data_IF_564035694460
#
_entry.id   IF_564035694460
#
_cell.length_a   1.000
_cell.length_b   1.000
_cell.length_c   1.000
_cell.angle_alpha   90.00
_cell.angle_beta   90.00
_cell.angle_gamma   90.00
#
_symmetry.space_group_name_H-M   'P 1'
#
loop_
_entity.id
_entity.type
_entity.pdbx_description
1 polymer ?
#
# COMPACT_ATOMS: atom_id res chain seq x y z
N UNK A 1 26.45 -5.24 6.53
CA UNK A 1 24.92 -4.53 7.14
C UNK A 1 23.81 -4.52 6.55
N UNK A 2 23.29 -4.35 7.32
CA UNK A 2 21.56 -4.80 6.70
C UNK A 2 20.92 -3.16 6.54
N UNK A 3 20.64 -3.07 5.56
CA UNK A 3 20.89 -1.00 4.87
C UNK A 3 21.67 -0.36 4.87
N UNK A 4 21.74 1.18 4.86
CA UNK A 4 22.56 1.93 4.35
C UNK A 4 23.30 2.34 5.61
N UNK A 5 24.51 2.85 5.44
CA UNK A 5 25.21 3.38 6.31
C UNK A 5 24.43 4.82 7.19
N UNK A 6 24.71 4.98 8.63
CA UNK A 6 23.47 6.57 8.95
C UNK A 6 24.82 7.47 8.67
N UNK A 7 24.17 8.88 9.05
CA UNK A 7 24.52 10.09 8.59
C UNK A 7 25.96 10.23 10.01
N UNK A 8 26.93 10.98 10.16
CA UNK A 8 27.61 11.38 11.11
C UNK A 8 26.60 12.22 12.09
N UNK A 9 26.48 11.85 13.23
CA UNK A 9 25.27 12.74 14.42
C UNK A 9 25.44 13.98 14.31
N UNK A 10 26.94 14.74 14.36
CA UNK A 10 27.21 16.01 14.34
C UNK A 10 26.89 16.47 13.01
N UNK A 11 26.65 16.00 12.05
CA UNK A 11 26.14 16.92 10.60
C UNK A 11 24.76 16.20 10.92
N UNK A 12 24.00 16.22 11.60
CA UNK A 12 22.24 16.35 11.70
C UNK A 12 21.74 17.73 11.79
N UNK A 13 20.92 17.94 11.76
CA UNK A 13 20.03 18.62 11.49
C UNK A 13 18.45 18.55 11.55
N UNK A 14 17.98 19.86 11.53
CA UNK A 14 16.29 19.91 11.64
C UNK A 14 15.39 19.04 10.62
N UNK A 15 16.08 19.62 9.71
CA UNK A 15 15.63 19.06 8.20
C UNK A 15 15.98 17.90 7.39
N UNK A 16 17.05 16.71 8.16
CA UNK A 16 17.16 15.46 8.07
C UNK A 16 15.85 14.58 8.96
N UNK A 17 14.68 15.51 9.98
CA UNK A 17 14.11 14.92 10.46
C UNK A 17 12.45 15.52 9.99
N UNK A 18 12.54 16.13 9.24
CA UNK A 18 11.17 17.17 8.93
C UNK A 18 11.48 16.34 6.99
N UNK A 19 9.69 16.16 6.49
CA UNK A 19 9.58 15.78 5.16
C UNK A 19 8.43 17.00 5.10
N UNK A 20 8.58 17.20 3.99
CA UNK A 20 7.22 18.07 2.83
C UNK A 20 6.79 16.92 1.62
N UNK A 21 7.63 15.83 1.98
CA UNK A 21 7.25 14.73 0.68
C UNK A 21 5.31 14.43 0.79
N UNK A 22 4.74 14.35 1.97
CA UNK A 22 3.34 14.43 2.05
C UNK A 22 2.48 15.19 1.83
N UNK A 23 3.24 16.79 1.93
CA UNK A 23 2.27 17.65 1.90
C UNK A 23 1.35 17.83 -0.07
N UNK A 24 1.55 17.37 -0.65
CA UNK A 24 1.09 17.62 -2.02
C UNK A 24 0.34 16.19 -2.18
N UNK A 25 -0.77 16.26 -3.14
CA UNK A 25 -1.76 15.05 -3.68
C UNK A 25 -0.69 13.69 -4.85
N UNK A 26 -0.80 13.07 -4.57
CA UNK A 26 -0.11 11.80 -6.05
C UNK A 26 -1.20 12.22 -6.88
N UNK A 27 -0.62 11.79 -8.04
CA UNK A 27 -1.00 11.47 -9.30
C UNK A 27 -1.96 10.33 -9.36
N UNK A 28 -3.35 10.29 -9.09
CA UNK A 28 -4.28 9.07 -9.30
C UNK A 28 -4.05 7.96 -10.35
N UNK A 29 -3.90 8.96 -11.66
CA UNK A 29 -4.33 8.38 -13.29
C UNK A 29 -3.61 7.37 -13.92
N UNK A 30 -2.61 7.35 -12.87
CA UNK A 30 -0.73 6.69 -12.84
C UNK A 30 -1.29 5.38 -13.20
N UNK A 31 -2.33 4.48 -12.91
CA UNK A 31 -2.90 3.32 -12.94
C UNK A 31 -3.53 2.83 -12.73
N UNK A 32 -4.25 1.87 -13.43
CA UNK A 32 -5.79 1.40 -13.86
C UNK A 32 -6.57 1.44 -12.66
N UNK A 33 -6.13 1.63 -11.17
CA UNK A 33 -6.58 1.28 -10.15
C UNK A 33 -7.32 2.59 -9.40
N UNK A 34 -6.58 3.16 -10.08
CA UNK A 34 -7.31 5.27 -9.63
C UNK A 34 -6.51 5.58 -8.19
N UNK A 35 -5.42 5.06 -8.00
CA UNK A 35 -4.75 5.83 -6.29
C UNK A 35 -3.07 6.27 -6.76
N UNK A 36 -2.70 6.61 -5.46
CA UNK A 36 -1.49 7.01 -5.57
C UNK A 36 -0.76 7.25 -4.15
N UNK A 37 0.75 6.48 -4.32
CA UNK A 37 1.03 6.38 -2.72
C UNK A 37 2.61 7.19 -2.75
N UNK A 38 2.28 8.11 -1.94
CA UNK A 38 3.42 8.95 -1.50
C UNK A 38 4.52 7.75 -0.22
N UNK A 39 5.38 6.83 -0.31
CA UNK A 39 6.39 6.74 1.00
C UNK A 39 7.14 7.36 1.97
N UNK A 40 7.21 7.88 2.99
CA UNK A 40 8.32 8.07 3.45
C UNK A 40 9.89 7.16 3.28
N UNK A 41 10.53 7.45 3.11
CA UNK A 41 11.95 6.52 2.94
C UNK A 41 13.14 7.38 3.31
N UNK A 42 14.45 6.84 3.08
CA UNK A 42 14.95 7.54 4.16
C UNK A 42 15.77 8.43 2.86
N UNK A 43 14.98 8.75 1.98
CA UNK A 43 16.05 9.32 0.55
C UNK A 43 14.77 10.31 0.86
N UNK A 44 13.54 10.90 1.38
CA UNK A 44 12.62 11.88 1.57
C UNK A 44 12.48 12.09 3.22
N UNK A 45 13.01 11.11 4.41
CA UNK A 45 13.03 11.53 5.56
C UNK A 45 14.05 10.86 6.45
N UNK A 46 15.20 11.04 6.15
CA UNK A 46 16.45 10.32 6.49
C UNK A 46 16.39 9.63 7.85
N UNK A 47 16.19 11.22 8.58
CA UNK A 47 15.96 10.53 10.31
C UNK A 47 14.75 9.71 11.10
N UNK A 48 13.95 8.83 9.28
CA UNK A 48 13.05 7.62 10.39
C UNK A 48 14.42 6.43 10.36
N UNK A 49 15.31 6.37 10.15
CA UNK A 49 16.16 5.38 9.95
C UNK A 49 16.81 4.78 11.15
N UNK A 50 16.27 3.55 11.68
CA UNK A 50 16.68 2.95 13.17
C UNK A 50 15.41 3.31 13.78
N UNK A 51 14.72 3.92 13.58
CA UNK A 51 13.00 4.10 14.13
C UNK A 51 12.54 3.60 14.10
N UNK A 52 12.00 2.67 13.34
CA UNK A 52 11.18 1.15 12.93
C UNK A 52 9.74 1.91 12.39
N UNK A 53 9.59 2.70 11.70
CA UNK A 53 8.47 3.88 11.41
C UNK A 53 8.91 4.37 9.88
N UNK A 54 7.52 4.22 9.26
CA UNK A 54 7.28 5.09 8.20
C UNK A 54 5.80 5.54 7.72
N UNK A 55 5.76 6.27 7.05
CA UNK A 55 4.07 7.03 6.88
C UNK A 55 3.98 7.26 5.33
N UNK A 56 2.77 6.63 5.03
CA UNK A 56 2.62 6.80 3.90
C UNK A 56 1.24 7.72 3.60
N UNK A 57 1.36 8.91 2.39
CA UNK A 57 0.04 9.25 2.29
C UNK A 57 -0.41 8.79 0.87
N UNK A 58 -2.27 8.34 1.11
CA UNK A 58 -2.65 7.55 -0.16
C UNK A 58 -3.85 8.67 -0.77
N UNK A 59 -3.75 8.98 -1.80
CA UNK A 59 -4.64 9.21 -2.10
C UNK A 59 -5.42 8.20 -3.19
N UNK A 60 -6.81 8.48 -3.18
CA UNK A 60 -7.88 7.90 -4.21
C UNK A 60 -8.82 8.52 -4.80
N UNK A 61 -8.80 8.51 -6.22
CA UNK A 61 -9.59 8.67 -7.19
C UNK A 61 -11.05 7.98 -6.59
N UNK A 62 -12.11 9.10 -6.93
CA UNK A 62 -13.74 8.64 -7.37
C UNK A 62 -13.54 6.73 -7.79
N UNK A 63 -13.91 6.33 -6.77
CA UNK A 63 -14.13 4.52 -7.21
C UNK A 63 -12.74 3.70 -7.36
N UNK A 64 -11.61 4.98 -6.51
CA UNK A 64 -10.43 4.40 -6.25
C UNK A 64 -10.24 3.20 -5.95
N UNK A 65 -9.44 2.12 -5.92
CA UNK A 65 -9.07 1.19 -5.27
C UNK A 65 -7.28 0.90 -4.91
N UNK A 66 -7.21 0.92 -3.29
CA UNK A 66 -5.43 0.62 -3.31
C UNK A 66 -5.81 -0.63 -3.18
N UNK A 67 -5.67 -2.10 -4.02
CA UNK A 67 -6.07 -3.42 -4.26
C UNK A 67 -5.56 -4.43 -3.11
N UNK A 68 -5.95 -5.32 -3.45
CA UNK A 68 -5.35 -6.44 -2.18
C UNK A 68 -4.29 -6.36 -2.03
N UNK A 69 -3.48 -6.18 -1.25
CA UNK A 69 -1.58 -5.98 -0.40
C UNK A 69 -1.62 -6.32 0.64
N UNK A 70 0.00 -6.75 1.14
CA UNK A 70 0.41 -6.53 1.80
C UNK A 70 1.48 -6.16 2.30
N UNK A 71 2.10 -6.10 3.54
CA UNK A 71 3.21 -5.41 4.16
C UNK A 71 4.20 -7.10 4.51
N UNK A 72 4.52 -7.12 4.60
CA UNK A 72 5.29 -8.06 4.71
C UNK A 72 6.58 -7.98 6.46
N UNK A 73 6.74 -6.54 6.38
CA UNK A 73 7.94 -6.31 7.32
C UNK A 73 7.06 -5.02 8.53
N UNK A 74 5.85 -5.21 8.16
CA UNK A 74 4.77 -3.99 9.00
C UNK A 74 3.73 -4.31 9.80
N UNK A 75 3.00 -3.46 10.78
CA UNK A 75 1.47 -3.44 10.77
C UNK A 75 1.28 -1.94 10.36
N UNK A 76 0.11 -1.70 10.31
CA UNK A 76 -0.37 -0.29 9.72
C UNK A 76 -1.43 0.12 10.22
N UNK A 77 -1.75 1.08 10.33
CA UNK A 77 -2.74 2.13 10.60
C UNK A 77 -3.25 2.64 9.66
N UNK A 78 -4.19 3.18 9.26
CA UNK A 78 -4.47 4.14 8.77
C UNK A 78 -6.14 4.83 8.96
N UNK A 79 -5.70 6.75 8.87
CA UNK A 79 -6.24 7.31 9.27
C UNK A 79 -6.91 7.99 8.00
N UNK A 80 -8.71 8.15 7.60
CA UNK A 80 -9.41 8.59 7.12
C UNK A 80 -9.00 10.43 7.26
N UNK A 81 -8.62 10.80 6.08
CA UNK A 81 -8.69 12.58 6.13
C UNK A 81 -9.73 13.59 5.37
N UNK A 82 -9.62 12.83 4.31
CA UNK A 82 -10.73 13.21 3.71
C UNK A 82 -11.83 12.16 2.86
N UNK A 83 -13.13 12.07 2.34
CA UNK A 83 -13.73 11.50 2.17
C UNK A 83 -13.88 10.09 2.56
N UNK A 84 -14.45 8.99 2.05
CA UNK A 84 -15.00 7.98 2.30
C UNK A 84 -13.92 6.47 2.19
N UNK A 85 -13.79 5.88 3.10
CA UNK A 85 -12.99 5.03 2.61
C UNK A 85 -13.48 3.29 3.44
N UNK A 86 -13.94 2.83 2.31
CA UNK A 86 -14.06 1.16 2.57
C UNK A 86 -12.90 0.26 2.82
N UNK A 87 -12.61 0.15 4.02
CA UNK A 87 -11.09 -0.63 4.71
C UNK A 87 -11.05 -2.28 4.65
N UNK A 88 -10.58 -2.86 4.89
CA UNK A 88 -10.81 -4.23 5.96
C UNK A 88 -9.52 -4.77 5.26
N UNK A 89 -9.25 -6.20 6.36
CA UNK A 89 -8.32 -7.24 5.96
C UNK A 89 -8.38 -8.55 6.16
N UNK A 90 -8.21 -9.65 5.78
CA UNK A 90 -8.85 -11.24 5.59
C UNK A 90 -8.24 -11.84 6.84
N UNK A 91 -8.13 -12.56 7.89
CA UNK A 91 -7.58 -13.15 8.74
C UNK A 91 -7.35 -14.07 8.57
N UNK A 92 -6.05 -14.85 8.89
CA UNK A 92 -5.48 -16.40 8.99
C UNK A 92 -6.46 -17.36 8.98
N UNK A 93 -7.67 -16.99 9.32
CA UNK A 93 -9.01 -17.64 9.34
C UNK A 93 -9.75 -17.56 8.21
N UNK A 94 -9.44 -16.56 7.10
CA UNK A 94 -10.01 -16.18 6.12
C UNK A 94 -11.81 -15.71 6.53
N UNK A 95 -11.46 -15.14 7.49
CA UNK A 95 -12.62 -14.17 8.21
C UNK A 95 -12.13 -12.55 7.72
N UNK A 96 -12.85 -11.77 6.99
CA UNK A 96 -13.59 -10.37 6.83
C UNK A 96 -13.37 -9.78 8.12
N UNK A 97 -12.75 -8.46 8.24
CA UNK A 97 -12.95 -7.31 8.91
C UNK A 97 -12.82 -6.16 8.64
N UNK A 98 -13.74 -5.26 8.42
CA UNK A 98 -14.06 -4.11 7.70
C UNK A 98 -14.79 -3.11 8.21
N UNK A 99 -14.59 -2.27 7.73
CA UNK A 99 -15.20 -1.17 8.47
C UNK A 99 -15.31 0.27 7.54
N UNK A 100 -15.96 1.25 7.17
CA UNK A 100 -16.39 2.38 6.44
C UNK A 100 -15.94 3.25 7.06
N UNK A 101 -14.27 4.48 6.75
CA UNK A 101 -14.10 5.56 7.65
C UNK A 101 -14.00 6.22 7.41
N UNK A 102 -15.06 7.58 7.92
CA UNK A 102 -14.86 8.58 7.71
C UNK A 102 -13.65 9.95 8.05
N UNK A 103 -13.33 11.16 7.49
CA UNK A 103 -12.29 11.54 7.89
C UNK A 103 -12.38 12.13 9.80
N UNK A 104 -11.18 11.90 10.46
CA UNK A 104 -10.65 11.45 12.11
C UNK A 104 -11.28 10.15 12.22
N UNK A 105 -11.38 9.09 11.47
CA UNK A 105 -11.66 7.52 11.92
C UNK A 105 -10.10 6.72 11.47
N UNK A 106 -9.81 6.00 12.28
CA UNK A 106 -9.05 5.10 11.89
C UNK A 106 -9.12 3.37 11.97
N UNK A 107 -8.43 2.69 11.25
CA UNK A 107 -8.16 0.79 11.17
C UNK A 107 -6.90 0.38 11.82
N UNK A 108 -6.57 -0.60 11.53
CA UNK A 108 -5.32 -1.06 12.28
C UNK A 108 -5.35 -2.44 11.23
N UNK A 109 -4.20 -2.30 10.76
CA UNK A 109 -3.99 -4.16 9.35
C UNK A 109 -2.95 -4.49 9.95
N UNK A 110 -3.39 -5.79 10.83
CA UNK A 110 -2.27 -6.83 11.36
C UNK A 110 -1.07 -6.84 10.05
N UNK A 111 0.33 -6.97 10.35
CA UNK A 111 1.21 -7.60 9.54
C UNK A 111 1.19 -8.47 9.23
N UNK A 112 1.72 -8.17 8.08
CA UNK A 112 1.52 -9.26 6.55
C UNK A 112 -0.12 -9.68 6.45
N UNK A 113 -1.02 -9.50 6.68
CA UNK A 113 -2.39 -9.83 6.16
C UNK A 113 -2.77 -9.21 4.98
N UNK A 114 -3.66 -9.71 4.56
CA UNK A 114 -4.06 -9.59 3.01
C UNK A 114 -4.93 -7.95 3.08
N UNK A 115 -4.60 -6.78 3.08
CA UNK A 115 -6.27 -5.71 3.12
C UNK A 115 -6.02 -4.45 2.01
N UNK A 116 -6.70 -3.98 1.65
CA UNK A 116 -7.59 -3.17 0.92
C UNK A 116 -7.88 -1.47 1.54
N UNK A 117 -8.07 -0.30 0.53
CA UNK A 117 -8.43 0.60 0.94
C UNK A 117 -9.15 0.83 -0.89
N UNK A 118 -10.50 1.44 -0.31
CA UNK A 118 -11.70 1.34 -1.56
C UNK A 118 -12.49 2.55 -1.17
N UNK A 119 -12.26 3.52 -2.25
CA UNK A 119 -13.05 5.01 -2.46
C UNK A 119 -14.68 4.82 -2.70
N UNK A 120 -15.47 4.74 -1.43
CA UNK A 120 -16.90 4.62 -1.92
C UNK A 120 -17.96 5.45 -2.53
N UNK A 121 -17.12 6.67 -2.88
CA UNK A 121 -17.42 7.63 -3.58
C UNK A 121 -17.13 7.76 -4.90
N UNK A 122 -17.93 7.78 -5.72
CA UNK A 122 -18.10 8.00 -7.49
C UNK A 122 -17.71 9.33 -8.00
N UNK A 123 -17.84 10.22 -7.02
CA UNK A 123 -17.56 11.36 -7.52
C UNK A 123 -16.37 12.38 -6.78
N UNK A 124 -16.40 11.98 -5.54
CA UNK A 124 -15.04 12.69 -5.21
C UNK A 124 -14.19 11.84 -4.50
N UNK A 125 -12.85 12.52 -4.61
CA UNK A 125 -11.17 11.86 -4.28
C UNK A 125 -11.49 11.49 -2.67
N UNK A 126 -10.87 11.00 -2.16
CA UNK A 126 -10.35 10.61 -0.85
C UNK A 126 -8.84 10.28 -0.66
N UNK A 127 -8.85 10.96 0.91
CA UNK A 127 -7.29 11.12 1.36
C UNK A 127 -7.53 10.07 2.98
N UNK A 128 -5.88 9.14 2.61
CA UNK A 128 -5.98 8.81 4.39
C UNK A 128 -4.24 9.36 3.97
N UNK A 129 -4.31 9.34 5.21
CA UNK A 129 -2.50 8.81 5.91
C UNK A 129 -2.32 7.57 6.83
N UNK A 130 -1.31 6.90 6.75
CA UNK A 130 -0.95 5.27 6.98
C UNK A 130 0.31 5.94 7.82
N UNK A 131 0.48 5.09 8.81
CA UNK A 131 1.54 4.75 9.45
C UNK A 131 1.90 3.65 9.91
N UNK A 132 3.28 3.26 9.48
CA UNK A 132 3.96 1.70 9.51
C UNK A 132 5.23 1.31 10.06
N UNK A 133 4.70 -0.34 11.21
CA UNK A 133 5.62 -0.25 12.17
C UNK A 133 7.09 -1.01 11.58
N UNK A 134 7.48 0.30 9.85
CA UNK A 134 8.58 -0.40 9.40
C UNK A 134 9.24 0.77 8.60
N UNK A 135 10.84 1.25 9.16
CA UNK A 135 11.15 1.74 8.36
C UNK A 135 11.29 1.14 6.88
N UNK A 136 11.05 0.12 6.73
CA UNK A 136 10.83 -0.40 5.48
C UNK A 136 9.93 -1.56 5.71
N UNK A 137 8.64 -1.14 4.98
CA UNK A 137 7.12 -2.30 5.30
C UNK A 137 7.11 -3.12 4.15
N UNK A 138 7.93 -2.88 2.86
CA UNK A 138 7.90 -3.64 1.83
C UNK A 138 5.96 -3.90 1.36
N UNK A 139 5.72 -4.04 0.38
CA UNK A 139 4.64 -3.56 -0.09
C UNK A 139 4.65 -4.97 -1.26
N UNK A 140 3.91 -5.81 -1.37
CA UNK A 140 3.27 -7.03 -1.92
C UNK A 140 1.41 -6.81 -3.01
N UNK A 141 1.36 -6.44 -3.99
CA UNK A 141 0.48 -6.56 -4.58
C UNK A 141 -0.54 -7.31 -5.23
N UNK A 142 -1.24 -8.49 -4.53
CA UNK A 142 -1.66 -9.47 -4.38
C UNK A 142 -1.86 -9.87 -6.14
N UNK A 143 -2.91 -9.53 -6.82
CA UNK A 143 -3.05 -9.40 -7.65
C UNK A 143 -1.80 -8.97 -9.26
N UNK A 144 -1.11 -8.45 -8.68
CA UNK A 144 0.39 -8.17 -9.72
C UNK A 144 1.35 -9.42 -9.27
N UNK A 145 1.76 -9.52 -7.63
CA UNK A 145 2.80 -10.63 -7.62
C UNK A 145 2.07 -11.67 -7.98
N UNK A 146 0.80 -12.04 -7.78
CA UNK A 146 0.24 -13.45 -8.47
C UNK A 146 0.71 -13.40 -10.20
N UNK A 147 -0.13 -12.18 -11.02
CA UNK A 147 -0.02 -12.96 -12.23
C UNK A 147 0.65 -12.21 -13.15
N UNK A 148 1.43 -11.38 -12.70
CA UNK A 148 2.34 -10.60 -13.59
C UNK A 148 3.78 -10.48 -13.04
N UNK A 149 4.20 -11.08 -12.26
CA UNK A 149 5.38 -11.18 -11.76
C UNK A 149 6.60 -11.43 -12.49
N UNK A 150 7.77 -10.96 -12.57
CA UNK A 150 9.17 -11.27 -13.38
C UNK A 150 10.15 -12.43 -12.61
N UNK A 151 10.37 -13.35 -13.26
CA UNK A 151 9.90 -14.02 -14.03
C UNK A 151 8.45 -14.42 -13.50
N UNK A 152 7.49 -14.97 -14.46
CA UNK A 152 5.90 -14.94 -14.31
C UNK A 152 5.85 -16.53 -13.46
N UNK A 153 4.83 -16.33 -12.91
CA UNK A 153 4.09 -17.15 -11.98
C UNK A 153 4.05 -18.43 -12.91
N UNK A 154 4.74 -19.66 -12.93
CA UNK A 154 4.03 -21.06 -14.21
C UNK A 154 2.71 -20.73 -14.17
N UNK A 155 1.83 -21.42 -15.23
CA UNK A 155 0.36 -21.23 -15.36
C UNK A 155 0.12 -22.36 -14.83
N UNK A 156 0.48 -23.68 -14.98
CA UNK A 156 0.21 -24.59 -14.41
C UNK A 156 -0.16 -24.67 -13.02
N UNK A 157 0.44 -23.67 -12.15
CA UNK A 157 0.07 -23.21 -10.90
C UNK A 157 -0.49 -22.33 -10.36
N UNK A 158 -1.05 -20.97 -11.10
CA UNK A 158 -2.12 -20.65 -11.43
C UNK A 158 -3.70 -21.47 -11.85
N UNK A 159 -3.45 -22.27 -12.82
CA UNK A 159 -4.49 -22.69 -13.49
C UNK A 159 -4.94 -23.88 -12.36
N UNK A 160 -4.06 -24.58 -11.56
CA UNK A 160 -4.41 -25.63 -10.07
C UNK A 160 -4.56 -24.63 -8.86
N UNK A 161 -4.03 -23.32 -8.78
CA UNK A 161 -4.31 -22.48 -7.13
C UNK A 161 -5.44 -21.66 -7.45
N UNK A 162 -6.29 -21.42 -8.78
CA UNK A 162 -7.63 -20.69 -9.02
C UNK A 162 -8.80 -21.23 -9.93
N UNK A 163 -7.99 -22.74 -9.95
CA UNK A 163 -9.19 -23.35 -10.71
C UNK A 163 -9.74 -23.12 -12.03
N UNK A 164 -8.63 -22.24 -13.14
CA UNK A 164 -8.90 -21.96 -13.89
C UNK A 164 -7.89 -22.82 -14.83
N UNK A 165 -8.30 -22.32 -16.48
CA UNK A 165 -7.50 -22.17 -17.57
C UNK A 165 -6.55 -21.71 -18.34
N UNK A 166 -5.56 -21.51 -19.07
CA UNK A 166 -4.85 -20.84 -19.25
C UNK A 166 -5.41 -19.65 -20.54
N UNK A 167 -6.15 -20.35 -20.93
CA UNK A 167 -6.65 -18.32 -21.65
C UNK A 167 -7.45 -17.37 -20.78
N UNK A 168 -7.86 -18.20 -19.39
CA UNK A 168 -8.14 -17.35 -18.70
C UNK A 168 -6.68 -16.89 -17.27
N UNK A 169 -6.12 -17.37 -17.51
CA UNK A 169 -4.58 -17.17 -17.07
C UNK A 169 -4.13 -15.86 -17.70
N UNK A 170 -4.38 -16.21 -19.34
CA UNK A 170 -3.68 -15.10 -19.94
C UNK A 170 -5.00 -13.58 -19.96
N UNK A 171 -5.97 -14.13 -20.34
CA UNK A 171 -6.49 -12.68 -20.45
C UNK A 171 -6.80 -11.83 -18.54
N UNK A 172 -6.63 -12.40 -17.35
CA UNK A 172 -6.10 -11.62 -16.24
C UNK A 172 -5.19 -11.17 -16.30
N UNK A 173 -3.80 -11.49 -16.86
CA UNK A 173 -2.22 -11.06 -17.24
C UNK A 173 -2.52 -9.81 -17.89
N UNK A 174 -3.77 -9.89 -19.15
CA UNK A 174 -3.75 -8.76 -20.47
C UNK A 174 -4.20 -7.64 -19.41
N UNK A 175 -5.59 -7.95 -18.83
CA UNK A 175 -6.07 -7.12 -17.73
C UNK A 175 -4.88 -6.08 -16.73
N UNK A 176 -4.22 -6.85 -16.23
CA UNK A 176 -3.25 -6.08 -15.55
C UNK A 176 -1.90 -5.72 -15.88
N UNK A 177 -1.52 -5.76 -17.28
CA UNK A 177 -0.67 -4.75 -17.63
C UNK A 177 -1.09 -3.79 -18.35
N UNK A 178 -2.44 -3.68 -18.38
CA UNK A 178 -2.83 -2.47 -19.43
C UNK A 178 -2.91 -2.37 -20.93
#
# INVERSE_FOLDING_TARGET
MNGQPCLNPELASPTHFATSALSKPGNTSKNAFGFSVILTTNQNLPGHRTQGLSMARVDIAPDGLVPPHVHPRASEVTTCLKGDILVGFVDTSNTMYTQRLRPGESFVFPKGLIHFLYNVDSKSPALAISGLSSENPGTQVVPIATFTSKPPMPDRVLEKAFMIDGQEVARIRNHLQG
#
